data_IF_194297486238
#
_entry.id   IF_194297486238
#
_cell.length_a   1.000
_cell.length_b   1.000
_cell.length_c   1.000
_cell.angle_alpha   90.00
_cell.angle_beta   90.00
_cell.angle_gamma   90.00
#
_symmetry.space_group_name_H-M   'P 1'
#
loop_
_entity.id
_entity.type
_entity.pdbx_description
1 polymer ?
#
# COMPACT_ATOMS: atom_id res chain seq x y z
N UNK A 1 -79.89 2.08 -40.74
CA UNK A 1 -79.01 3.44 -41.17
C UNK A 1 -79.29 4.10 -39.66
N UNK A 2 -78.69 3.76 -39.14
CA UNK A 2 -78.65 4.74 -37.91
C UNK A 2 -77.36 5.29 -36.84
N UNK A 3 -76.80 6.01 -37.13
CA UNK A 3 -75.39 6.94 -36.88
C UNK A 3 -75.69 6.85 -35.27
N UNK A 4 -74.97 6.17 -34.51
CA UNK A 4 -74.65 6.50 -33.03
C UNK A 4 -73.17 8.00 -32.70
N UNK A 5 -73.57 8.68 -32.52
CA UNK A 5 -72.04 9.72 -32.84
C UNK A 5 -71.69 9.41 -31.09
N UNK A 6 -70.18 9.16 -30.51
CA UNK A 6 -70.41 8.97 -29.36
C UNK A 6 -68.96 10.13 -29.11
N UNK A 7 -69.51 10.92 -27.46
CA UNK A 7 -68.63 12.27 -27.47
C UNK A 7 -67.36 11.54 -26.57
N UNK A 8 -66.11 12.37 -27.21
CA UNK A 8 -65.18 12.60 -26.80
C UNK A 8 -64.47 12.93 -25.42
N UNK A 9 -64.67 12.11 -24.50
CA UNK A 9 -64.07 12.72 -22.95
C UNK A 9 -63.23 12.48 -23.09
N UNK A 10 -62.22 13.72 -23.42
CA UNK A 10 -60.78 14.23 -22.79
C UNK A 10 -60.51 13.94 -21.45
N UNK A 11 -60.22 12.85 -21.27
CA UNK A 11 -59.36 12.72 -20.04
C UNK A 11 -57.83 13.20 -19.52
N UNK A 12 -57.48 14.33 -19.20
CA UNK A 12 -56.42 15.08 -18.83
C UNK A 12 -55.49 14.45 -17.70
N UNK A 13 -54.74 13.53 -17.97
CA UNK A 13 -54.05 12.72 -17.14
C UNK A 13 -52.62 13.61 -16.64
N UNK A 14 -52.70 14.13 -15.51
CA UNK A 14 -51.80 14.96 -15.04
C UNK A 14 -50.88 14.24 -13.96
N UNK A 15 -49.14 14.15 -14.34
CA UNK A 15 -48.56 13.22 -14.76
C UNK A 15 -47.55 13.95 -13.36
N UNK A 16 -47.51 13.61 -11.67
CA UNK A 16 -46.98 14.53 -10.81
C UNK A 16 -45.85 13.53 -11.14
N UNK A 17 -44.59 14.42 -11.26
CA UNK A 17 -43.41 13.95 -11.60
C UNK A 17 -42.83 14.21 -10.42
N UNK A 18 -42.58 13.01 -8.97
CA UNK A 18 -42.03 13.49 -8.06
C UNK A 18 -40.37 13.22 -7.98
N UNK A 19 -39.93 14.40 -7.82
CA UNK A 19 -38.22 14.68 -8.30
C UNK A 19 -37.48 14.31 -6.49
N UNK A 20 -37.67 12.77 -6.51
CA UNK A 20 -37.29 12.95 -4.92
C UNK A 20 -35.31 13.25 -5.52
N UNK A 21 -34.92 13.89 -4.54
CA UNK A 21 -33.38 13.45 -4.31
C UNK A 21 -32.78 12.88 -3.63
N UNK A 22 -31.87 12.09 -3.79
CA UNK A 22 -31.39 10.81 -3.00
C UNK A 22 -30.36 11.63 -2.34
N UNK A 23 -30.81 11.28 -0.87
CA UNK A 23 -30.27 11.98 0.34
C UNK A 23 -28.67 10.87 0.32
N UNK A 24 -27.80 11.42 -0.30
CA UNK A 24 -26.50 10.33 0.08
C UNK A 24 -25.84 11.02 1.18
N UNK A 25 -25.77 9.91 2.08
CA UNK A 25 -24.92 10.26 3.41
C UNK A 25 -24.11 10.10 3.19
N UNK A 26 -22.94 10.62 3.10
CA UNK A 26 -21.42 10.77 3.37
C UNK A 26 -21.25 10.56 4.80
N UNK A 27 -20.73 9.22 4.63
CA UNK A 27 -19.58 8.32 5.80
C UNK A 27 -18.61 9.27 6.14
N UNK A 28 -18.47 10.09 7.64
CA UNK A 28 -17.84 10.75 7.79
C UNK A 28 -16.23 9.66 7.83
N UNK A 29 -15.47 10.06 7.18
CA UNK A 29 -13.97 9.47 6.99
C UNK A 29 -13.18 9.72 8.31
N UNK A 30 -13.05 8.96 9.34
CA UNK A 30 -12.37 9.13 10.01
C UNK A 30 -10.67 9.36 10.90
N UNK A 31 -10.08 9.94 11.09
CA UNK A 31 -8.56 9.55 10.92
C UNK A 31 -8.36 8.41 11.35
N UNK A 32 -7.52 7.56 10.25
CA UNK A 32 -6.87 6.29 10.98
C UNK A 32 -5.86 6.82 11.87
N UNK A 33 -5.54 5.66 12.87
CA UNK A 33 -3.87 6.03 13.71
C UNK A 33 -2.56 5.73 12.68
N UNK A 34 -2.91 4.77 12.01
CA UNK A 34 -1.60 5.11 10.78
C UNK A 34 -2.39 5.40 9.68
N UNK A 35 -2.02 7.11 9.23
CA UNK A 35 -2.41 7.19 7.89
C UNK A 35 -1.81 6.97 7.18
N UNK A 36 -2.58 6.74 5.53
CA UNK A 36 -2.39 6.94 4.72
C UNK A 36 -0.75 7.81 3.66
N UNK A 37 -0.17 7.47 3.22
CA UNK A 37 1.19 8.25 2.40
C UNK A 37 1.72 7.80 1.23
N UNK A 38 1.51 8.28 0.30
CA UNK A 38 2.35 8.15 -1.07
C UNK A 38 3.41 8.87 -1.21
N UNK A 39 4.42 7.85 -2.08
CA UNK A 39 5.66 8.60 -2.68
C UNK A 39 6.08 8.47 -3.81
N UNK A 40 6.66 9.11 -5.13
CA UNK A 40 6.49 8.99 -6.75
C UNK A 40 7.92 9.66 -7.04
N UNK A 41 8.40 9.15 -7.47
CA UNK A 41 9.75 9.83 -8.25
C UNK A 41 10.10 9.22 -9.79
N UNK A 42 10.11 9.54 -10.73
CA UNK A 42 10.38 9.82 -12.58
C UNK A 42 12.08 9.62 -12.08
N UNK A 43 12.14 8.47 -12.89
CA UNK A 43 13.86 8.06 -13.35
C UNK A 43 13.92 7.48 -14.23
N UNK A 44 14.76 8.21 -15.52
CA UNK A 44 14.37 8.24 -16.37
C UNK A 44 12.69 8.13 -17.40
N UNK A 45 12.92 6.83 -17.83
CA UNK A 45 10.88 6.82 -18.40
C UNK A 45 10.09 6.16 -17.47
N UNK A 46 10.38 5.86 -16.13
CA UNK A 46 10.37 4.72 -15.59
C UNK A 46 9.64 5.63 -13.76
N UNK A 47 8.06 5.51 -13.89
CA UNK A 47 7.44 6.14 -12.66
C UNK A 47 7.90 5.15 -11.69
N UNK A 48 8.42 4.98 -10.44
CA UNK A 48 8.10 4.57 -9.43
C UNK A 48 7.34 5.08 -8.24
N UNK A 49 6.60 4.37 -7.56
CA UNK A 49 5.53 4.75 -6.58
C UNK A 49 5.28 3.74 -5.56
N UNK A 50 5.20 4.21 -4.57
CA UNK A 50 5.16 3.45 -3.50
C UNK A 50 3.69 4.15 -2.42
N UNK A 51 2.76 3.14 -2.19
CA UNK A 51 1.53 3.45 -1.61
C UNK A 51 2.02 2.98 -0.11
N UNK A 52 1.98 3.12 0.95
CA UNK A 52 2.00 3.52 2.49
C UNK A 52 1.27 3.21 3.52
N UNK A 53 0.84 3.40 4.58
CA UNK A 53 0.34 3.33 6.15
C UNK A 53 1.76 3.63 6.67
N UNK A 54 1.59 4.96 7.52
CA UNK A 54 2.99 5.15 8.39
C UNK A 54 2.53 5.45 9.41
N UNK A 55 3.12 4.38 10.43
CA UNK A 55 3.18 4.42 11.81
C UNK A 55 3.68 5.31 12.43
N UNK A 56 3.37 6.33 13.58
CA UNK A 56 4.05 6.88 14.29
C UNK A 56 5.17 5.70 15.43
N UNK A 57 6.13 6.36 15.95
CA UNK A 57 7.00 6.20 17.00
C UNK A 57 6.03 5.85 18.36
N UNK A 58 5.27 6.98 18.97
CA UNK A 58 4.67 6.99 19.98
C UNK A 58 5.30 6.66 20.85
N UNK A 59 6.20 6.99 21.10
CA UNK A 59 7.31 6.29 22.90
C UNK A 59 7.29 5.10 22.74
N UNK A 60 7.44 3.98 21.47
CA UNK A 60 7.44 2.24 21.84
C UNK A 60 8.85 2.56 21.36
N UNK A 61 9.29 1.49 21.76
CA UNK A 61 10.16 0.42 21.29
C UNK A 61 9.75 -0.24 19.46
N UNK A 62 10.51 0.33 18.81
CA UNK A 62 10.22 0.11 17.01
C UNK A 62 10.96 -1.39 17.45
N UNK A 63 12.29 -1.45 16.93
CA UNK A 63 12.86 -2.03 16.51
C UNK A 63 13.28 -4.00 17.70
N UNK A 64 13.32 -5.23 17.39
CA UNK A 64 13.17 -5.91 17.85
C UNK A 64 11.82 -6.44 19.19
N UNK A 65 10.76 -5.26 19.26
CA UNK A 65 9.43 -5.25 19.70
C UNK A 65 8.14 -5.48 18.62
N UNK A 66 8.34 -4.16 18.21
CA UNK A 66 6.63 -3.82 17.85
C UNK A 66 7.14 -4.47 15.98
N UNK A 67 8.53 -4.39 15.81
CA UNK A 67 8.80 -5.07 14.75
C UNK A 67 9.59 -5.93 15.17
N UNK A 68 9.46 -7.28 15.34
CA UNK A 68 10.33 -8.38 16.05
C UNK A 68 11.33 -8.67 14.94
N UNK A 69 12.62 -9.69 14.69
CA UNK A 69 13.92 -10.01 14.53
C UNK A 69 12.87 -11.06 13.73
N UNK A 70 13.32 -11.29 12.59
CA UNK A 70 13.35 -12.37 11.44
C UNK A 70 12.26 -12.50 11.27
N UNK A 71 11.53 -13.37 10.83
CA UNK A 71 10.23 -14.11 10.40
C UNK A 71 9.47 -14.48 11.62
N UNK A 72 7.88 -14.00 11.78
CA UNK A 72 7.25 -14.09 12.83
C UNK A 72 5.87 -14.84 12.34
N UNK A 73 5.64 -15.54 13.10
CA UNK A 73 3.90 -15.99 12.99
C UNK A 73 2.92 -15.19 13.80
N UNK A 74 2.02 -14.22 13.28
CA UNK A 74 1.20 -13.05 14.15
C UNK A 74 0.45 -13.36 13.97
N UNK A 75 -0.26 -15.05 14.18
CA UNK A 75 -1.14 -15.20 15.24
C UNK A 75 -2.74 -15.17 14.65
N UNK A 76 -2.77 -14.73 13.19
CA UNK A 76 -3.29 -14.77 12.27
C UNK A 76 -3.80 -14.89 11.00
N UNK A 77 -4.69 -14.97 10.03
CA UNK A 77 -4.33 -15.60 8.40
C UNK A 77 -3.89 -16.86 8.38
N UNK A 78 -3.14 -16.90 6.95
CA UNK A 78 -2.98 -18.32 6.58
C UNK A 78 -1.19 -18.54 7.09
N UNK A 79 -0.85 -17.72 6.79
CA UNK A 79 0.95 -17.64 7.19
C UNK A 79 1.44 -17.74 8.60
N UNK A 80 1.96 -19.12 8.64
CA UNK A 80 2.62 -19.59 10.11
C UNK A 80 4.17 -19.11 10.24
N UNK A 81 4.56 -18.11 8.99
CA UNK A 81 6.08 -17.59 8.82
C UNK A 81 5.82 -16.24 8.39
N UNK A 82 5.95 -14.83 8.77
CA UNK A 82 5.41 -13.72 8.04
C UNK A 82 6.68 -13.09 8.12
N UNK A 83 7.21 -12.03 7.45
CA UNK A 83 8.23 -11.05 7.18
C UNK A 83 7.27 -9.70 7.75
N UNK A 84 7.96 -9.12 8.26
CA UNK A 84 7.10 -7.76 8.74
C UNK A 84 7.12 -6.47 7.08
N UNK A 85 5.47 -6.35 6.76
CA UNK A 85 5.20 -5.56 5.97
C UNK A 85 5.42 -4.14 5.48
N UNK A 86 6.38 -3.99 6.13
CA UNK A 86 7.04 -2.72 6.25
C UNK A 86 6.58 -1.36 6.28
N UNK A 87 4.96 -1.20 7.12
CA UNK A 87 4.45 -0.42 7.05
C UNK A 87 3.30 -0.67 8.18
N UNK A 88 2.21 -0.35 7.80
CA UNK A 88 0.93 -0.64 9.05
C UNK A 88 -0.11 -1.17 8.28
N UNK A 89 -1.06 -1.61 9.07
CA UNK A 89 -2.49 -1.85 8.38
C UNK A 89 -2.40 -3.21 7.02
N UNK A 90 -2.39 -2.55 5.88
CA UNK A 90 -2.60 -3.03 4.49
C UNK A 90 -0.93 -2.92 4.50
N UNK A 91 -0.89 -3.38 3.07
CA UNK A 91 0.26 -4.04 2.39
C UNK A 91 0.99 -2.73 1.88
N UNK A 92 1.99 -2.63 2.12
CA UNK A 92 2.56 -1.50 1.57
C UNK A 92 3.14 -1.80 0.23
N UNK A 93 2.65 -1.28 -1.15
CA UNK A 93 2.58 -1.74 -2.11
C UNK A 93 3.89 -0.67 -2.99
N UNK A 94 4.72 -1.15 -3.25
CA UNK A 94 5.53 -0.46 -4.39
C UNK A 94 5.62 -1.07 -5.61
N UNK A 95 5.57 0.07 -6.73
CA UNK A 95 4.55 0.08 -8.60
C UNK A 95 5.97 0.14 -9.06
N UNK A 96 6.46 0.09 -9.71
CA UNK A 96 7.75 -0.10 -11.32
C UNK A 96 6.48 -0.13 -12.71
N UNK A 97 6.97 1.15 -13.23
CA UNK A 97 6.29 1.60 -14.93
C UNK A 97 6.89 0.73 -15.60
N UNK A 98 8.42 -0.17 -15.59
CA UNK A 98 9.09 -0.54 -16.56
C UNK A 98 10.07 -2.02 -15.50
N UNK A 99 10.54 -2.55 -16.39
CA UNK A 99 11.81 -3.52 -15.85
C UNK A 99 12.36 -2.61 -15.41
N UNK A 100 13.21 -3.14 -14.08
CA UNK A 100 14.21 -2.89 -12.98
C UNK A 100 15.10 -3.53 -12.65
N UNK A 101 16.40 -2.92 -12.46
CA UNK A 101 17.03 -3.69 -11.57
C UNK A 101 17.55 -3.33 -10.03
N UNK A 102 17.33 -4.12 -9.10
CA UNK A 102 16.90 -4.00 -7.81
C UNK A 102 18.07 -4.42 -7.35
N UNK A 103 19.57 -4.00 -6.72
CA UNK A 103 20.57 -4.47 -6.10
C UNK A 103 21.42 -5.30 -7.44
N UNK A 104 21.13 -5.02 -8.52
CA UNK A 104 21.55 -5.89 -9.15
C UNK A 104 20.71 -6.36 -10.20
N UNK A 105 20.11 -7.19 -9.50
CA UNK A 105 19.16 -8.50 -10.06
C UNK A 105 17.45 -7.75 -10.90
N UNK A 106 17.67 -8.39 -11.64
CA UNK A 106 15.87 -8.23 -12.87
C UNK A 106 14.84 -8.10 -12.03
N UNK A 107 14.27 -7.58 -12.22
CA UNK A 107 12.39 -7.33 -11.77
C UNK A 107 11.70 -6.63 -12.81
N UNK A 108 10.50 -7.69 -13.27
CA UNK A 108 9.68 -6.99 -14.23
C UNK A 108 8.74 -5.83 -13.84
N UNK A 109 8.25 -4.88 -14.64
CA UNK A 109 7.57 -4.33 -14.33
C UNK A 109 5.68 -4.28 -13.64
N UNK A 110 5.54 -3.77 -12.76
CA UNK A 110 4.55 -4.17 -12.35
C UNK A 110 4.00 -3.61 -10.58
N UNK A 111 2.77 -4.24 -10.24
CA UNK A 111 3.10 -4.01 -8.18
C UNK A 111 3.38 -5.49 -7.45
N UNK A 112 4.50 -5.16 -6.41
CA UNK A 112 4.27 -5.93 -5.71
C UNK A 112 4.27 -5.30 -4.00
N UNK A 113 3.84 -6.19 -3.50
CA UNK A 113 4.23 -6.10 -1.69
C UNK A 113 5.28 -6.17 -1.44
N UNK A 114 5.54 -4.93 -0.91
CA UNK A 114 7.03 -4.54 -0.29
C UNK A 114 6.93 -5.34 1.36
N UNK A 115 8.18 -6.33 1.82
CA UNK A 115 7.89 -6.89 2.63
C UNK A 115 9.40 -7.11 3.53
N UNK A 116 9.66 -6.81 4.62
CA UNK A 116 11.13 -7.00 4.97
C UNK A 116 11.52 -7.90 6.37
N UNK A 117 12.65 -8.85 6.24
CA UNK A 117 12.92 -9.46 7.39
C UNK A 117 13.90 -8.50 8.00
N UNK A 118 13.80 -8.33 9.11
CA UNK A 118 14.64 -7.42 9.96
C UNK A 118 15.56 -8.05 10.85
N UNK A 119 17.07 -7.98 10.67
CA UNK A 119 18.13 -9.13 11.57
C UNK A 119 18.68 -7.64 12.49
N UNK A 120 18.91 -8.66 13.36
CA UNK A 120 19.46 -7.82 15.04
C UNK A 120 20.90 -7.61 14.14
N UNK A 121 21.56 -8.26 13.43
CA UNK A 121 22.98 -8.00 12.73
C UNK A 121 23.47 -6.68 12.06
N UNK A 122 22.03 -5.89 11.72
CA UNK A 122 21.96 -4.23 11.15
C UNK A 122 21.97 -4.95 9.60
N UNK A 123 21.30 -5.91 9.08
CA UNK A 123 20.63 -6.43 7.83
C UNK A 123 19.18 -6.46 7.65
N UNK A 124 18.71 -6.17 6.44
CA UNK A 124 17.69 -6.68 6.26
C UNK A 124 17.34 -7.58 4.42
N UNK A 125 16.56 -8.77 5.23
CA UNK A 125 15.90 -8.44 3.32
C UNK A 125 14.49 -8.53 3.33
N UNK A 126 14.60 -7.23 1.96
CA UNK A 126 14.00 -6.72 0.97
C UNK A 126 12.91 -8.26 -0.42
N UNK A 127 12.00 -8.32 0.47
CA UNK A 127 11.30 -8.77 -0.48
C UNK A 127 9.82 -8.22 -1.03
N UNK A 128 9.92 -8.74 -2.62
CA UNK A 128 8.63 -8.34 -3.23
C UNK A 128 8.19 -9.70 -3.76
N UNK A 129 6.58 -9.36 -2.76
CA UNK A 129 5.68 -10.16 -3.28
C UNK A 129 5.13 -10.00 -4.74
N UNK A 130 4.29 -10.94 -5.56
CA UNK A 130 3.26 -10.37 -6.16
C UNK A 130 1.78 -10.69 -5.66
N UNK A 131 1.78 -10.59 -4.61
CA UNK A 131 0.52 -10.87 -3.48
C UNK A 131 0.78 -8.97 -3.26
N UNK A 132 0.58 -8.49 -3.81
CA UNK A 132 0.10 -7.00 -2.99
C UNK A 132 -1.14 -6.43 -2.72
N UNK A 133 -1.95 -7.28 -2.86
CA UNK A 133 -3.19 -7.04 -2.06
C UNK A 133 -3.72 -7.66 -1.12
N UNK A 134 -3.08 -8.37 -0.20
CA UNK A 134 -3.24 -8.69 0.93
C UNK A 134 -3.17 -8.05 2.68
N UNK A 135 -3.98 -7.98 3.15
CA UNK A 135 -3.65 -7.46 4.68
C UNK A 135 -2.13 -7.78 5.50
N UNK A 136 -1.24 -6.91 4.56
CA UNK A 136 -0.36 -6.90 5.23
C UNK A 136 0.41 -8.03 5.31
N UNK A 137 1.21 -8.87 5.88
CA UNK A 137 1.61 -10.17 5.87
C UNK A 137 1.12 -11.47 6.41
N UNK A 138 -0.55 -11.08 6.92
CA UNK A 138 -0.86 -12.29 7.36
C UNK A 138 -1.40 -13.50 6.86
N UNK A 139 -1.38 -13.11 5.42
CA UNK A 139 -1.56 -14.13 4.18
C UNK A 139 -0.56 -14.41 3.16
N UNK A 140 0.89 -14.15 3.79
CA UNK A 140 2.33 -14.37 3.09
C UNK A 140 2.34 -15.17 2.53
N UNK A 141 2.55 -15.77 1.12
CA UNK A 141 3.14 -16.54 0.67
C UNK A 141 4.42 -16.78 0.32
N UNK A 142 5.56 -17.90 0.44
CA UNK A 142 6.83 -17.70 0.22
C UNK A 142 7.07 -18.16 -1.13
N UNK A 143 5.71 -18.29 -1.86
CA UNK A 143 6.14 -18.71 -3.45
C UNK A 143 5.56 -17.87 -4.13
N UNK A 144 4.78 -16.66 -3.56
CA UNK A 144 4.69 -15.43 -4.72
C UNK A 144 5.75 -14.40 -4.56
N UNK A 145 6.79 -14.79 -3.99
CA UNK A 145 7.90 -13.96 -3.95
C UNK A 145 8.10 -13.75 -5.59
N UNK A 146 8.79 -12.62 -6.02
CA UNK A 146 8.98 -11.93 -7.57
C UNK A 146 10.66 -12.14 -7.22
N UNK A 147 10.76 -11.24 -5.96
CA UNK A 147 12.64 -11.01 -5.91
C UNK A 147 12.92 -10.97 -4.18
N UNK A 148 14.10 -11.17 -3.90
CA UNK A 148 14.79 -10.84 -2.69
C UNK A 148 16.06 -10.46 -2.49
N UNK A 149 16.32 -9.39 -2.13
CA UNK A 149 17.76 -8.67 -1.47
C UNK A 149 18.26 -8.44 0.01
N UNK A 150 19.28 -8.51 -0.09
CA UNK A 150 19.38 -8.37 1.47
C UNK A 150 20.51 -6.70 1.30
N UNK A 151 20.52 -6.01 2.07
CA UNK A 151 20.87 -4.96 2.42
C UNK A 151 21.41 -4.67 3.41
N UNK A 152 21.80 -3.74 4.17
CA UNK A 152 22.78 -3.14 5.32
C UNK A 152 21.70 -2.11 5.41
N UNK A 153 21.33 -2.32 6.64
CA UNK A 153 20.83 -0.85 7.70
C UNK A 153 22.14 0.03 8.06
N UNK A 154 21.11 1.21 8.43
CA UNK A 154 21.83 2.48 8.74
C UNK A 154 21.12 2.91 10.07
N UNK A 155 22.28 3.18 10.75
CA UNK A 155 21.33 4.67 11.70
C UNK A 155 21.05 5.72 11.83
N UNK A 156 20.19 6.42 11.51
CA UNK A 156 19.87 8.03 11.48
C UNK A 156 19.84 8.45 12.53
N UNK A 157 19.07 9.86 12.76
CA UNK A 157 18.94 10.92 13.26
C UNK A 157 17.36 10.02 13.42
N UNK A 158 16.52 10.15 15.00
CA UNK A 158 14.95 9.83 14.88
C UNK A 158 14.21 10.72 13.89
N UNK A 159 13.06 9.28 13.27
CA UNK A 159 11.94 9.83 12.65
C UNK A 159 10.71 9.43 12.83
N UNK A 160 9.52 10.15 13.33
CA UNK A 160 8.82 9.62 13.98
C UNK A 160 8.33 9.04 13.73
N UNK A 161 7.48 9.34 12.28
CA UNK A 161 6.36 8.48 11.51
C UNK A 161 7.26 8.13 10.24
N UNK A 162 7.08 6.60 10.28
CA UNK A 162 7.73 5.49 9.18
C UNK A 162 7.43 6.44 7.36
N UNK A 163 8.63 6.92 6.83
CA UNK A 163 8.78 7.80 5.32
C UNK A 163 9.32 6.66 4.36
N UNK A 164 8.69 6.52 3.72
CA UNK A 164 9.98 6.05 2.43
C UNK A 164 10.34 7.35 1.44
N UNK A 165 11.52 7.48 1.24
CA UNK A 165 12.00 8.20 0.50
C UNK A 165 13.30 8.25 -0.20
N UNK A 166 12.91 8.63 -1.77
CA UNK A 166 14.31 8.69 -2.96
C UNK A 166 15.70 9.15 -2.30
N UNK A 167 16.64 8.97 -2.63
CA UNK A 167 17.94 9.19 -2.51
C UNK A 167 18.95 8.92 -3.43
N UNK A 168 19.84 9.63 -3.09
CA UNK A 168 20.83 9.17 -4.58
C UNK A 168 20.97 9.35 -6.01
N UNK A 169 19.58 10.20 -6.01
CA UNK A 169 18.86 10.28 -7.84
C UNK A 169 20.07 10.45 -8.53
N UNK A 170 20.00 9.77 -9.52
CA UNK A 170 20.61 9.83 -11.06
C UNK A 170 20.15 9.74 -12.05
N UNK A 171 20.39 10.23 -13.31
CA UNK A 171 19.28 9.97 -15.01
C UNK A 171 19.09 8.64 -14.95
N UNK A 172 19.61 6.98 -14.12
CA UNK A 172 18.82 6.30 -14.72
C UNK A 172 18.89 5.26 -13.46
N UNK A 173 18.78 5.87 -11.95
CA UNK A 173 18.82 5.08 -10.74
C UNK A 173 18.97 6.16 -9.82
N UNK A 174 18.41 5.22 -8.71
CA UNK A 174 18.19 5.82 -7.37
C UNK A 174 17.80 5.10 -5.97
N UNK A 175 18.22 5.22 -5.30
CA UNK A 175 17.95 4.39 -3.80
C UNK A 175 16.34 4.77 -3.38
N UNK A 176 15.79 3.56 -2.85
CA UNK A 176 14.50 4.11 -1.76
C UNK A 176 14.74 3.47 -0.39
N UNK A 177 14.94 4.24 0.12
CA UNK A 177 14.84 4.27 1.70
C UNK A 177 13.53 4.33 2.41
N UNK A 178 13.58 3.26 3.79
CA UNK A 178 12.57 3.12 4.62
C UNK A 178 13.37 4.09 5.87
N UNK A 179 12.86 4.80 6.46
CA UNK A 179 13.38 5.75 7.40
C UNK A 179 12.02 5.64 8.48
N UNK A 180 12.86 5.22 10.01
CA UNK A 180 11.66 5.06 10.85
C UNK A 180 12.43 4.76 12.62
N UNK A 181 11.54 5.98 13.42
CA UNK A 181 12.58 6.08 14.52
C UNK A 181 14.42 6.20 14.31
N UNK A 182 15.02 5.71 15.02
CA UNK A 182 16.52 5.68 14.34
C UNK A 182 17.18 4.54 13.19
N UNK A 183 16.76 4.19 12.53
CA UNK A 183 16.81 3.05 11.87
C UNK A 183 16.69 3.28 10.19
N UNK A 184 17.11 3.68 8.93
CA UNK A 184 16.97 3.56 7.95
C UNK A 184 17.50 2.24 7.06
N UNK A 185 16.63 1.57 6.02
CA UNK A 185 16.99 0.27 5.64
C UNK A 185 16.90 0.74 4.15
N UNK A 186 17.83 0.97 3.20
CA UNK A 186 17.80 1.43 1.74
C UNK A 186 17.13 -0.02 1.03
#
# INVERSE_FOLDING_TARGET
>A
MKRKIIPMFMKVFIAIFFSGTPIVYAQLDVPRNSQRASVSQQIGISEISIQYSRPAVNNREIWGKLVPYGMNNLGFGTATSSPWRAGADENTIIEFGHDVKIEGKELAAGKYGLHMVIEENGKATIIFSKNHTAWGSYFYEPSEDALQVEVDTKTIPHTEFLTYVFTDLSSTGATVALDWAKKQIP
#
